data_IF_909788304169
#
_entry.id   IF_909788304169
#
_cell.length_a   1.000
_cell.length_b   1.000
_cell.length_c   1.000
_cell.angle_alpha   90.00
_cell.angle_beta   90.00
_cell.angle_gamma   90.00
#
_symmetry.space_group_name_H-M   'P 1'
#
loop_
_entity.id
_entity.type
_entity.pdbx_description
1 polymer ?
#
# COMPACT_ATOMS: atom_id res chain seq x y z
N UNK A 1 10.61 15.65 16.66
CA UNK A 1 9.64 15.95 17.36
C UNK A 1 9.30 15.52 18.72
N UNK A 2 8.23 16.29 19.15
CA UNK A 2 7.63 16.32 20.30
C UNK A 2 7.30 15.06 21.29
N UNK A 3 7.32 14.91 22.15
CA UNK A 3 7.48 13.24 22.82
C UNK A 3 5.88 12.87 22.60
N UNK A 4 4.79 14.13 22.30
CA UNK A 4 3.71 13.81 22.53
C UNK A 4 2.88 12.76 21.22
N UNK A 5 3.80 13.41 20.17
CA UNK A 5 2.99 12.83 19.01
C UNK A 5 3.16 11.23 19.03
N UNK A 6 4.51 10.33 19.38
CA UNK A 6 5.02 8.96 19.34
C UNK A 6 4.14 8.48 20.46
N UNK A 7 4.10 8.92 21.85
CA UNK A 7 2.74 8.41 22.53
C UNK A 7 1.42 8.27 22.02
N UNK A 8 0.90 9.30 21.47
CA UNK A 8 -0.88 9.47 20.72
C UNK A 8 -0.53 8.50 19.47
N UNK A 9 0.50 8.00 18.68
CA UNK A 9 0.55 6.50 17.84
C UNK A 9 0.86 5.71 18.62
N UNK A 10 1.61 5.63 19.62
CA UNK A 10 1.93 4.02 20.02
C UNK A 10 0.15 3.77 20.92
N UNK A 11 -0.53 4.65 21.62
CA UNK A 11 -2.03 4.47 22.24
C UNK A 11 -3.03 4.04 20.57
N UNK A 12 -2.95 4.62 19.90
CA UNK A 12 -3.37 4.38 18.14
C UNK A 12 -3.06 3.04 17.66
N UNK A 13 -2.22 2.53 17.73
CA UNK A 13 -1.19 1.25 17.43
C UNK A 13 -1.79 -0.02 17.85
N UNK A 14 -1.81 0.47 19.14
CA UNK A 14 -2.48 -0.52 20.28
C UNK A 14 -3.96 -1.59 20.12
N UNK A 15 -4.63 -0.38 19.51
CA UNK A 15 -5.80 -0.57 19.38
C UNK A 15 -6.34 -1.83 17.31
N UNK A 16 -5.12 -1.84 17.31
CA UNK A 16 -5.10 -2.75 16.01
C UNK A 16 -4.17 -3.59 16.48
N UNK A 17 -4.72 -5.24 16.47
CA UNK A 17 -4.27 -6.25 16.98
C UNK A 17 -3.61 -7.19 15.64
N UNK A 18 -3.52 -6.89 14.11
CA UNK A 18 -2.98 -7.11 13.22
C UNK A 18 -3.53 -5.62 12.09
N UNK A 19 -2.04 -6.25 11.16
CA UNK A 19 -2.23 -4.79 10.20
C UNK A 19 -3.57 -4.97 9.23
N UNK A 20 -4.47 -4.17 8.90
CA UNK A 20 -5.45 -4.64 7.61
C UNK A 20 -4.76 -4.90 6.56
N UNK A 21 -5.48 -5.70 5.72
CA UNK A 21 -5.29 -6.14 4.39
C UNK A 21 -4.63 -5.09 3.19
N UNK A 22 -4.96 -4.16 3.42
CA UNK A 22 -4.77 -2.90 2.59
C UNK A 22 -3.49 -2.38 3.14
N UNK A 23 -3.44 -2.31 4.48
CA UNK A 23 -2.68 -1.89 5.32
C UNK A 23 -2.82 -0.78 6.37
N UNK A 24 -2.22 0.35 6.74
CA UNK A 24 -2.38 0.95 7.99
C UNK A 24 -2.01 2.53 7.75
N UNK A 25 -2.06 3.39 7.70
CA UNK A 25 -1.61 4.62 7.70
C UNK A 25 -2.52 5.93 8.51
N UNK A 26 -1.34 5.82 9.34
CA UNK A 26 -1.44 7.10 10.72
C UNK A 26 -0.92 8.39 10.48
N UNK A 27 -1.60 9.54 10.92
CA UNK A 27 -1.01 10.76 10.26
C UNK A 27 -0.96 11.13 12.43
N UNK A 28 -0.18 11.66 12.83
CA UNK A 28 -0.41 12.40 14.27
C UNK A 28 0.31 13.64 14.06
N UNK A 29 0.01 14.40 14.98
CA UNK A 29 0.98 15.82 14.92
C UNK A 29 -0.04 16.99 15.73
N UNK A 30 0.52 18.19 15.83
CA UNK A 30 0.05 19.08 16.56
C UNK A 30 0.12 20.41 15.05
N UNK A 31 -1.26 21.08 14.73
CA UNK A 31 -1.91 21.75 14.00
C UNK A 31 -2.06 23.44 14.49
N UNK A 32 -1.70 24.01 13.84
CA UNK A 32 -2.04 25.49 14.72
C UNK A 32 -3.55 25.40 13.88
N UNK A 33 -4.95 25.56 14.67
CA UNK A 33 -5.99 26.04 14.05
C UNK A 33 -5.92 27.83 13.32
N UNK A 34 -7.15 28.12 13.02
CA UNK A 34 -7.47 29.52 12.16
C UNK A 34 -7.37 30.76 13.17
N UNK A 35 -8.17 29.91 14.81
CA UNK A 35 -8.27 30.88 15.57
C UNK A 35 -6.70 31.08 16.65
N UNK A 36 -5.60 29.91 16.26
CA UNK A 36 -4.38 30.50 16.26
C UNK A 36 -3.91 29.39 17.66
N UNK A 37 -5.15 28.48 17.97
CA UNK A 37 -4.48 27.49 19.10
C UNK A 37 -4.03 26.68 18.47
N UNK A 38 -3.47 25.80 19.20
CA UNK A 38 -2.93 23.85 19.29
C UNK A 38 -3.68 23.39 19.34
N UNK A 39 -3.99 22.66 18.23
CA UNK A 39 -4.89 21.34 18.16
C UNK A 39 -3.69 19.94 17.90
N UNK A 40 -3.92 18.76 18.63
CA UNK A 40 -3.64 17.56 18.70
C UNK A 40 -4.63 16.74 17.29
N UNK A 41 -3.99 16.11 16.26
CA UNK A 41 -4.29 15.47 15.58
C UNK A 41 -4.13 13.93 15.31
N UNK A 42 -4.80 13.17 15.25
CA UNK A 42 -4.21 12.02 15.07
C UNK A 42 -5.41 11.08 14.21
N UNK A 43 -5.32 10.81 12.76
CA UNK A 43 -6.05 10.17 12.14
C UNK A 43 -5.56 9.20 11.42
N UNK A 44 -6.04 7.89 11.21
CA UNK A 44 -5.39 6.72 11.16
C UNK A 44 -6.92 5.98 10.77
N UNK A 45 -6.27 5.65 9.62
CA UNK A 45 -7.23 4.58 8.16
C UNK A 45 -6.76 3.51 7.61
N UNK A 46 -7.56 2.71 7.15
CA UNK A 46 -7.29 2.13 6.28
C UNK A 46 -7.69 2.64 4.65
N UNK A 47 -6.51 1.86 3.85
CA UNK A 47 -6.40 2.70 2.48
C UNK A 47 -7.51 1.72 1.81
N UNK A 48 -8.11 2.25 0.53
CA UNK A 48 -9.04 1.86 -0.42
C UNK A 48 -8.38 1.20 -1.36
N UNK A 49 -7.04 0.66 -1.85
CA UNK A 49 -5.94 -0.18 -1.98
C UNK A 49 -5.33 -0.49 -1.29
N UNK A 50 -4.43 -1.59 -1.19
CA UNK A 50 -3.12 -1.78 -0.97
C UNK A 50 -1.90 -1.12 -1.10
N UNK A 51 -1.59 -0.56 0.22
CA UNK A 51 -0.35 0.13 0.14
C UNK A 51 0.89 -0.35 0.16
N UNK A 52 1.87 -0.63 -0.81
CA UNK A 52 3.26 -1.40 -0.73
C UNK A 52 4.69 -0.42 -0.17
N UNK A 53 3.88 0.57 0.31
CA UNK A 53 5.05 1.80 0.14
C UNK A 53 5.21 1.47 2.30
N UNK A 54 6.16 1.75 2.75
CA UNK A 54 6.71 1.39 4.53
C UNK A 54 7.31 2.55 4.58
N UNK A 55 6.88 3.63 5.42
CA UNK A 55 7.18 5.08 5.17
C UNK A 55 6.91 5.44 6.80
N UNK A 56 8.10 6.11 7.82
CA UNK A 56 7.53 6.48 9.05
C UNK A 56 8.63 8.14 8.59
N UNK A 57 8.23 9.06 8.67
CA UNK A 57 8.42 10.44 8.83
C UNK A 57 7.97 11.10 9.79
N UNK A 58 9.09 12.12 10.13
CA UNK A 58 8.62 13.28 11.08
C UNK A 58 8.72 14.43 10.41
N UNK A 59 7.67 15.55 10.30
CA UNK A 59 8.21 16.61 9.26
C UNK A 59 7.02 18.08 9.93
N UNK A 60 7.60 19.14 9.46
CA UNK A 60 6.77 19.94 10.08
C UNK A 60 5.22 19.63 8.86
N UNK A 61 4.90 19.10 8.07
CA UNK A 61 3.84 19.02 7.01
C UNK A 61 4.07 17.63 6.96
N UNK A 62 2.64 17.17 6.72
CA UNK A 62 1.69 15.38 6.53
C UNK A 62 1.95 14.88 4.89
N UNK A 63 2.94 14.27 5.45
CA UNK A 63 3.43 13.47 3.80
C UNK A 63 2.05 12.17 3.46
N UNK A 64 1.36 13.16 2.19
CA UNK A 64 0.62 12.38 1.59
C UNK A 64 0.42 11.94 0.36
N UNK A 65 2.14 11.96 -0.41
CA UNK A 65 2.40 11.72 -1.32
C UNK A 65 2.01 9.79 -1.66
N UNK A 66 2.48 9.58 -0.81
CA UNK A 66 1.98 7.93 -1.14
C UNK A 66 0.34 7.79 -1.48
N UNK A 67 -0.18 8.36 -0.69
CA UNK A 67 -1.48 8.17 -0.70
C UNK A 67 -2.56 8.87 -2.47
N UNK A 68 -1.72 9.95 -2.56
CA UNK A 68 -1.78 10.27 -3.95
C UNK A 68 -1.63 9.53 -5.02
N UNK A 69 -0.56 9.00 -5.04
CA UNK A 69 -0.07 8.17 -5.79
C UNK A 69 -0.84 6.93 -5.86
N UNK A 70 -1.52 6.45 -4.50
CA UNK A 70 -2.73 5.58 -4.54
C UNK A 70 -4.00 5.81 -5.44
N UNK A 71 -3.82 7.61 -5.79
CA UNK A 71 -4.99 7.77 -6.28
C UNK A 71 -4.50 7.84 -7.51
N UNK A 72 -3.76 8.48 -8.07
CA UNK A 72 -3.06 8.29 -9.62
C UNK A 72 -4.13 6.69 -9.87
N UNK A 73 -5.22 6.76 -10.84
CA UNK A 73 -5.27 6.03 -11.58
C UNK A 73 -4.72 5.55 -12.65
N UNK A 74 -4.02 4.57 -12.46
CA UNK A 74 -2.99 3.86 -13.55
C UNK A 74 -3.66 2.78 -14.03
N UNK A 75 -3.46 3.05 -15.59
CA UNK A 75 -4.18 1.88 -16.56
C UNK A 75 -3.72 0.96 -16.19
N UNK A 76 -4.74 -0.15 -16.50
CA UNK A 76 -4.56 -1.55 -15.69
C UNK A 76 -4.17 -2.28 -16.48
N UNK A 77 -3.46 -2.84 -17.09
CA UNK A 77 -2.36 -3.93 -18.25
C UNK A 77 -2.81 -5.01 -18.00
N UNK A 78 -2.84 -5.79 -18.61
CA UNK A 78 -2.66 -7.20 -18.57
C UNK A 78 -1.72 -7.86 -19.14
N UNK A 79 -1.37 -8.57 -18.43
CA UNK A 79 -0.08 -9.79 -18.97
C UNK A 79 -0.85 -11.08 -19.25
N UNK A 80 -0.54 -11.65 -20.49
CA UNK A 80 -0.45 -13.28 -20.55
C UNK A 80 0.70 -13.61 -21.08
N UNK A 81 1.56 -14.38 -20.13
CA UNK A 81 2.86 -14.78 -20.12
C UNK A 81 2.56 -16.52 -20.77
N UNK A 82 2.98 -17.15 -21.68
CA UNK A 82 3.10 -18.27 -22.31
C UNK A 82 4.48 -19.04 -22.77
N UNK A 83 4.12 -20.22 -21.70
CA UNK A 83 5.58 -21.06 -21.61
C UNK A 83 5.42 -22.19 -22.20
N UNK A 84 6.44 -23.11 -22.47
CA UNK A 84 6.05 -24.85 -23.16
C UNK A 84 5.91 -25.77 -21.46
N UNK A 85 5.88 -25.03 -20.67
CA UNK A 85 5.10 -25.79 -19.07
C UNK A 85 3.82 -25.23 -18.69
N UNK A 86 4.00 -24.26 -19.15
CA UNK A 86 2.07 -23.47 -18.53
C UNK A 86 1.77 -21.89 -19.51
N UNK A 87 0.85 -21.54 -18.19
CA UNK A 87 0.33 -20.16 -18.92
C UNK A 87 0.12 -19.50 -17.68
N UNK A 88 0.59 -18.41 -17.82
CA UNK A 88 0.40 -17.33 -16.44
C UNK A 88 -0.45 -15.71 -16.69
N UNK A 89 -1.65 -15.42 -16.38
CA UNK A 89 -2.53 -14.66 -16.61
C UNK A 89 -1.95 -13.31 -15.24
N UNK A 90 -2.23 -12.19 -15.10
CA UNK A 90 -1.65 -11.39 -14.52
C UNK A 90 -1.80 -9.97 -15.15
N UNK A 91 -1.93 -9.21 -13.97
CA UNK A 91 -2.31 -7.52 -14.10
C UNK A 91 -1.62 -6.63 -13.22
N UNK A 92 -1.37 -5.89 -14.10
CA UNK A 92 -0.24 -4.86 -13.21
C UNK A 92 -1.57 -3.48 -13.78
N UNK A 93 -1.12 -2.67 -12.37
CA UNK A 93 -1.97 -1.16 -12.11
C UNK A 93 -0.82 -1.05 -11.32
N UNK A 94 -0.08 0.04 -12.24
CA UNK A 94 0.98 1.23 -11.34
C UNK A 94 2.20 0.09 -10.66
N UNK A 95 2.40 0.12 -9.33
CA UNK A 95 3.36 -0.26 -8.88
C UNK A 95 2.67 -2.19 -8.03
N UNK A 96 1.49 -2.16 -8.38
CA UNK A 96 0.93 -3.25 -7.93
C UNK A 96 0.16 -4.40 -8.82
N UNK A 97 1.11 -5.72 -9.22
CA UNK A 97 1.16 -7.01 -9.37
C UNK A 97 -0.02 -7.66 -8.93
N UNK A 98 -0.83 -8.37 -9.58
CA UNK A 98 -2.11 -9.53 -9.81
C UNK A 98 -1.91 -10.69 -9.90
N UNK A 99 -1.68 -11.67 -9.89
CA UNK A 99 -1.54 -13.23 -10.39
C UNK A 99 -3.16 -13.17 -10.30
N UNK A 100 -3.61 -13.31 -11.48
CA UNK A 100 -5.17 -13.43 -11.33
C UNK A 100 -5.43 -15.62 -11.40
N UNK A 101 -4.37 -15.88 -12.14
CA UNK A 101 -4.62 -17.04 -12.90
C UNK A 101 -3.28 -18.26 -13.47
N UNK A 102 -2.84 -19.23 -13.15
CA UNK A 102 -1.98 -19.63 -13.14
C UNK A 102 -2.38 -21.26 -13.53
N UNK A 103 -1.62 -22.05 -14.82
CA UNK A 103 -1.89 -23.07 -14.85
C UNK A 103 -0.47 -23.94 -15.81
N UNK A 104 -0.31 -25.07 -15.45
CA UNK A 104 0.85 -25.59 -16.12
C UNK A 104 0.25 -26.67 -17.17
N UNK A 105 1.09 -27.08 -17.74
CA UNK A 105 1.47 -27.86 -19.07
C UNK A 105 2.33 -28.74 -19.13
N UNK A 106 1.88 -30.06 -19.67
CA UNK A 106 3.06 -31.07 -19.78
C UNK A 106 2.92 -31.54 -21.23
N UNK A 107 3.90 -30.90 -21.63
CA UNK A 107 3.87 -31.37 -23.25
C UNK A 107 5.36 -32.27 -23.63
N UNK A 108 5.06 -33.34 -24.72
CA UNK A 108 5.56 -34.28 -24.53
C UNK A 108 7.21 -33.41 -25.52
N UNK A 109 8.15 -34.17 -25.10
CA UNK A 109 9.60 -33.92 -25.18
C UNK A 109 9.65 -34.29 -27.01
N UNK A 110 10.07 -32.95 -27.98
CA UNK A 110 9.83 -33.65 -29.10
C UNK A 110 10.97 -34.33 -29.34
N UNK A 111 10.34 -35.68 -30.03
CA UNK A 111 11.85 -36.61 -30.81
C UNK A 111 12.21 -35.89 -32.05
N UNK A 112 13.71 -35.24 -31.58
CA UNK A 112 14.30 -35.05 -32.98
C UNK A 112 14.80 -36.19 -33.54
N UNK A 113 14.33 -35.69 -35.13
CA UNK A 113 14.80 -36.82 -35.99
C UNK A 113 16.32 -37.10 -36.48
#
# INVERSE_FOLDING_TARGET
>A
MPPRAITSAQQRLKLYSKVPPHGLVLYTGTILTDDGKEKKVTTDFEPFRPINASLYLCDNKFHTEALNELLESNDKFGFIVMDGNGTLFGTLSGNTREVLHKFSVDLPKKHGR
#
